data_IF_314762582652
#
_entry.id   IF_314762582652
#
_cell.length_a   1.000
_cell.length_b   1.000
_cell.length_c   1.000
_cell.angle_alpha   90.00
_cell.angle_beta   90.00
_cell.angle_gamma   90.00
#
_symmetry.space_group_name_H-M   'P 1'
#
loop_
_entity.id
_entity.type
_entity.pdbx_description
1 polymer ?
#
# COMPACT_ATOMS: atom_id res chain seq x y z
N UNK A 1 -30.45 3.98 1.95
CA UNK A 1 -30.25 2.33 2.03
C UNK A 1 -31.86 1.81 1.55
N UNK A 2 -31.78 1.34 0.09
CA UNK A 2 -33.48 1.21 -0.13
C UNK A 2 -33.46 -0.40 -0.07
N UNK A 3 -35.07 -0.51 0.39
CA UNK A 3 -35.38 -1.28 0.65
C UNK A 3 -36.81 -2.01 0.41
N UNK A 4 -37.28 -3.25 -0.15
CA UNK A 4 -38.62 -3.94 -0.87
C UNK A 4 -38.66 -5.07 -0.32
N UNK A 5 -39.93 -5.38 0.45
CA UNK A 5 -40.44 -6.28 1.47
C UNK A 5 -39.16 -6.58 1.76
N UNK A 6 -38.31 -5.86 2.78
CA UNK A 6 -37.69 -6.34 4.08
C UNK A 6 -36.36 -6.88 3.49
N UNK A 7 -36.02 -7.11 1.92
CA UNK A 7 -35.13 -6.77 1.58
C UNK A 7 -34.09 -5.86 1.00
N UNK A 8 -32.92 -5.72 1.42
CA UNK A 8 -32.17 -4.60 0.61
C UNK A 8 -31.90 -4.68 -0.87
N UNK A 9 -32.47 -3.67 -1.58
CA UNK A 9 -32.13 -3.69 -3.16
C UNK A 9 -31.48 -2.23 -3.78
N UNK A 10 -31.04 -2.43 -4.64
CA UNK A 10 -30.67 -0.95 -5.55
C UNK A 10 -31.53 -0.35 -6.46
N UNK A 11 -32.21 0.70 -6.59
CA UNK A 11 -32.02 1.15 -7.65
C UNK A 11 -31.46 1.62 -8.58
N UNK A 12 -31.69 2.07 -9.93
CA UNK A 12 -30.69 2.53 -10.88
C UNK A 12 -29.50 3.82 -10.38
N UNK A 13 -30.53 4.48 -9.77
CA UNK A 13 -29.55 5.61 -8.68
C UNK A 13 -28.77 5.30 -7.60
N UNK A 14 -29.09 4.29 -7.16
CA UNK A 14 -28.10 3.54 -6.15
C UNK A 14 -27.18 3.15 -6.78
N UNK A 15 -27.24 2.02 -7.66
CA UNK A 15 -26.11 1.52 -8.43
C UNK A 15 -25.48 2.42 -8.95
N UNK A 16 -25.70 3.52 -9.42
CA UNK A 16 -24.69 4.88 -9.72
C UNK A 16 -23.28 5.21 -8.86
N UNK A 17 -24.25 5.50 -7.74
CA UNK A 17 -23.48 5.95 -6.42
C UNK A 17 -22.94 5.13 -6.02
N UNK A 18 -23.00 3.93 -5.92
CA UNK A 18 -22.33 2.71 -5.38
C UNK A 18 -20.85 2.22 -5.66
N UNK A 19 -21.60 1.95 -7.34
CA UNK A 19 -20.30 1.49 -8.36
C UNK A 19 -19.63 2.68 -9.06
N UNK A 20 -20.25 3.70 -9.15
CA UNK A 20 -19.82 4.87 -10.24
C UNK A 20 -20.14 4.32 -11.63
N UNK A 21 -21.01 3.57 -11.39
CA UNK A 21 -21.24 2.73 -12.91
C UNK A 21 -22.30 4.43 -13.72
N UNK A 22 -22.29 4.44 -15.08
CA UNK A 22 -23.10 5.49 -15.92
C UNK A 22 -24.47 4.69 -16.25
N UNK A 23 -25.40 5.80 -16.43
CA UNK A 23 -26.72 5.42 -16.15
C UNK A 23 -26.47 4.28 -17.81
N UNK A 24 -25.98 4.98 -19.28
CA UNK A 24 -26.17 4.68 -20.62
C UNK A 24 -25.54 2.87 -20.46
N UNK A 25 -24.89 2.54 -19.22
CA UNK A 25 -23.96 1.67 -19.11
C UNK A 25 -25.40 0.42 -18.39
N UNK A 26 -25.35 0.84 -17.15
CA UNK A 26 -26.84 0.22 -17.07
C UNK A 26 -27.98 -0.25 -17.94
N UNK A 27 -28.62 0.99 -18.10
CA UNK A 27 -29.58 0.65 -20.00
C UNK A 27 -29.05 -0.19 -20.73
N UNK A 28 -27.56 -0.16 -21.19
CA UNK A 28 -27.34 -1.30 -22.17
C UNK A 28 -27.40 -2.31 -21.57
N UNK A 29 -27.09 -2.89 -19.88
CA UNK A 29 -26.71 -4.11 -19.47
C UNK A 29 -27.98 -4.60 -19.68
N UNK A 30 -29.20 -4.08 -19.09
CA UNK A 30 -30.24 -4.15 -18.69
C UNK A 30 -30.95 -4.57 -20.12
N UNK A 31 -30.81 -3.81 -21.31
CA UNK A 31 -31.78 -4.17 -22.42
C UNK A 31 -30.92 -5.33 -22.99
N UNK A 32 -29.56 -5.68 -22.62
CA UNK A 32 -28.64 -7.20 -23.11
C UNK A 32 -29.26 -8.12 -22.54
N UNK A 33 -30.10 -7.76 -21.20
CA UNK A 33 -30.26 -8.72 -20.23
C UNK A 33 -29.99 -10.64 -20.18
N UNK A 34 -30.80 -10.80 -21.82
CA UNK A 34 -30.69 -11.43 -21.75
C UNK A 34 -29.86 -12.73 -22.55
N UNK A 35 -28.67 -11.71 -22.73
CA UNK A 35 -27.01 -12.39 -23.33
C UNK A 35 -25.99 -12.38 -22.24
N UNK A 36 -26.53 -11.07 -21.29
CA UNK A 36 -25.30 -11.29 -20.24
C UNK A 36 -25.74 -12.18 -19.03
N UNK A 37 -27.02 -11.98 -18.70
CA UNK A 37 -27.33 -12.96 -17.54
C UNK A 37 -27.71 -11.67 -16.80
N UNK A 38 -27.80 -10.73 -17.31
CA UNK A 38 -28.29 -9.35 -15.89
C UNK A 38 -29.22 -9.48 -14.93
N UNK A 39 -29.31 -9.46 -14.00
CA UNK A 39 -30.64 -10.26 -13.34
C UNK A 39 -31.92 -9.11 -13.30
N UNK A 40 -32.87 -9.96 -13.46
CA UNK A 40 -34.43 -9.24 -12.97
C UNK A 40 -34.57 -8.35 -12.48
N UNK A 41 -35.66 -7.52 -12.44
CA UNK A 41 -35.90 -6.07 -11.42
C UNK A 41 -36.85 -7.65 -10.41
N UNK A 42 -36.30 -7.17 -9.14
CA UNK A 42 -37.13 -7.63 -7.67
C UNK A 42 -38.76 -7.00 -7.70
N UNK A 43 -38.48 -5.55 -8.41
CA UNK A 43 -39.68 -4.93 -8.31
C UNK A 43 -39.83 -3.45 -8.58
N UNK A 44 -40.08 -2.54 -7.87
CA UNK A 44 -39.95 -0.95 -7.82
C UNK A 44 -40.20 -0.77 -6.53
N UNK A 45 -39.03 0.06 -6.26
CA UNK A 45 -38.86 1.42 -5.10
C UNK A 45 -39.65 2.50 -5.62
N UNK A 46 -40.96 2.41 -4.92
CA UNK A 46 -41.50 4.03 -5.66
C UNK A 46 -41.71 3.76 -7.30
N UNK A 47 -41.33 4.98 -7.92
CA UNK A 47 -41.47 4.78 -9.49
C UNK A 47 -40.25 4.23 -10.53
N UNK A 48 -39.28 3.41 -9.07
CA UNK A 48 -37.95 2.72 -9.92
C UNK A 48 -37.81 1.62 -9.50
N UNK A 49 -37.76 0.81 -10.89
CA UNK A 49 -37.21 -0.54 -11.05
C UNK A 49 -35.83 -0.49 -9.91
N UNK A 50 -36.38 -1.50 -9.06
CA UNK A 50 -35.36 -2.08 -8.17
C UNK A 50 -34.37 -3.55 -8.15
N UNK A 51 -33.39 -4.16 -8.08
CA UNK A 51 -32.61 -5.26 -8.10
C UNK A 51 -32.22 -5.56 -6.83
N UNK A 52 -32.70 -7.03 -6.80
CA UNK A 52 -31.98 -7.29 -5.48
C UNK A 52 -30.74 -7.14 -4.85
N UNK A 53 -30.23 -6.67 -3.72
CA UNK A 53 -28.57 -6.23 -3.90
C UNK A 53 -27.65 -7.60 -4.21
N UNK A 54 -28.14 -8.45 -3.33
CA UNK A 54 -27.03 -9.90 -3.16
C UNK A 54 -27.37 -10.65 -4.58
N UNK A 55 -28.24 -10.36 -5.27
CA UNK A 55 -28.31 -10.89 -6.84
C UNK A 55 -27.76 -10.04 -7.87
N UNK A 56 -27.71 -8.83 -8.07
CA UNK A 56 -26.61 -7.75 -8.11
C UNK A 56 -25.20 -8.05 -7.88
N UNK A 57 -24.89 -8.03 -6.55
CA UNK A 57 -23.54 -8.31 -6.22
C UNK A 57 -23.13 -8.99 -6.56
N UNK A 58 -23.37 -10.11 -7.01
CA UNK A 58 -22.99 -11.72 -7.61
C UNK A 58 -23.13 -11.83 -8.88
N UNK A 59 -23.68 -11.20 -9.84
CA UNK A 59 -23.87 -10.91 -11.07
C UNK A 59 -23.03 -9.65 -11.34
N UNK A 60 -22.77 -8.79 -10.85
CA UNK A 60 -21.53 -7.74 -10.63
C UNK A 60 -20.35 -8.06 -10.74
N UNK A 61 -20.13 -8.96 -9.72
CA UNK A 61 -18.63 -9.42 -9.56
C UNK A 61 -18.21 -10.65 -10.57
N UNK A 62 -19.14 -11.40 -10.81
CA UNK A 62 -19.35 -12.53 -12.02
C UNK A 62 -18.49 -11.65 -13.00
N UNK A 63 -19.40 -10.63 -13.67
CA UNK A 63 -19.21 -9.44 -15.21
C UNK A 63 -18.12 -9.53 -14.45
N UNK A 64 -17.52 -8.56 -13.66
CA UNK A 64 -15.97 -8.21 -13.20
C UNK A 64 -14.62 -8.94 -13.51
N UNK A 65 -14.95 -10.50 -13.05
CA UNK A 65 -14.10 -11.33 -13.35
C UNK A 65 -14.00 -12.26 -14.75
N UNK A 66 -15.19 -12.11 -15.43
CA UNK A 66 -15.49 -12.86 -16.49
C UNK A 66 -14.05 -12.61 -17.45
N UNK A 67 -13.56 -13.59 -17.94
CA UNK A 67 -12.32 -13.92 -18.40
C UNK A 67 -11.29 -13.67 -18.13
N UNK A 68 -11.02 -13.23 -16.80
CA UNK A 68 -9.88 -13.32 -15.64
C UNK A 68 -9.64 -14.45 -15.19
N UNK A 69 -8.00 -15.25 -15.26
CA UNK A 69 -7.87 -16.18 -14.73
C UNK A 69 -7.75 -16.34 -13.28
N UNK A 70 -8.25 -17.68 -12.87
CA UNK A 70 -8.47 -17.72 -11.17
C UNK A 70 -7.06 -17.35 -10.47
N UNK A 71 -7.04 -16.15 -9.00
CA UNK A 71 -5.66 -16.24 -8.49
C UNK A 71 -5.58 -14.70 -9.31
N UNK A 72 -6.01 -14.63 -10.06
CA UNK A 72 -5.73 -13.00 -10.60
C UNK A 72 -6.72 -12.03 -9.51
N UNK A 73 -5.91 -10.88 -9.12
CA UNK A 73 -6.61 -10.04 -8.48
C UNK A 73 -6.84 -8.51 -8.67
N UNK A 74 -7.38 -7.49 -8.48
CA UNK A 74 -7.49 -6.33 -8.84
C UNK A 74 -6.66 -5.52 -7.85
N UNK A 75 -6.09 -4.59 -8.21
CA UNK A 75 -5.66 -3.53 -6.87
C UNK A 75 -6.54 -2.84 -5.19
N UNK A 76 -7.92 -3.07 -5.84
CA UNK A 76 -8.91 -3.14 -4.71
C UNK A 76 -9.28 -4.33 -3.77
N UNK A 77 -9.23 -5.47 -4.74
CA UNK A 77 -9.22 -7.18 -4.02
C UNK A 77 -7.67 -6.68 -3.41
N UNK A 78 -6.51 -6.68 -3.49
CA UNK A 78 -5.16 -6.47 -2.71
C UNK A 78 -5.20 -5.70 -1.91
N UNK A 79 -6.20 -4.27 -1.93
CA UNK A 79 -6.26 -3.26 -0.50
C UNK A 79 -7.14 -4.63 0.26
N UNK A 80 -8.38 -4.98 0.28
CA UNK A 80 -8.96 -5.48 0.96
C UNK A 80 -8.73 -6.83 1.24
N UNK A 81 -8.05 -7.50 0.80
CA UNK A 81 -7.28 -8.66 1.42
C UNK A 81 -6.04 -9.16 1.93
N UNK A 82 -5.18 -8.01 2.07
CA UNK A 82 -3.89 -7.84 2.38
C UNK A 82 -3.97 -6.62 3.46
N UNK A 83 -5.08 -5.92 3.78
CA UNK A 83 -5.23 -4.63 4.57
C UNK A 83 -4.22 -3.56 4.03
N UNK A 84 -3.92 -3.25 3.18
CA UNK A 84 -2.86 -2.14 2.09
C UNK A 84 -3.79 -1.14 1.67
N UNK A 85 -3.45 -0.07 2.71
CA UNK A 85 -3.85 1.30 2.52
C UNK A 85 -4.07 0.96 0.48
N UNK A 86 -4.85 2.17 -0.53
CA UNK A 86 -5.11 1.85 -1.61
C UNK A 86 -3.75 3.41 -2.41
N UNK A 87 -3.81 4.17 -1.27
CA UNK A 87 -2.33 5.37 -1.19
C UNK A 87 -1.11 4.34 -1.21
N UNK A 88 -0.80 3.47 -0.38
CA UNK A 88 0.56 2.55 -0.28
C UNK A 88 1.00 2.29 -1.37
N UNK A 89 -0.77 1.01 -2.12
CA UNK A 89 -0.03 0.22 -3.18
C UNK A 89 -0.15 1.14 -4.91
N UNK A 90 -0.68 2.87 -4.51
CA UNK A 90 -0.59 3.25 -5.67
C UNK A 90 1.05 4.06 -6.17
N UNK A 91 1.82 4.02 -4.33
CA UNK A 91 2.74 4.37 -4.41
C UNK A 91 3.69 3.41 -4.50
N UNK A 92 4.09 2.12 -4.43
CA UNK A 92 4.46 0.97 -4.70
C UNK A 92 4.50 0.76 -5.92
N UNK A 93 3.32 1.28 -6.53
CA UNK A 93 3.12 0.78 -8.21
C UNK A 93 4.11 1.93 -9.08
N UNK A 94 3.86 3.54 -8.26
CA UNK A 94 5.09 3.89 -8.90
C UNK A 94 6.35 4.11 -8.88
N UNK A 95 6.93 3.56 -7.78
CA UNK A 95 8.53 2.91 -7.49
C UNK A 95 8.35 1.88 -8.43
N UNK A 96 7.48 0.93 -8.73
CA UNK A 96 7.93 -0.49 -9.38
C UNK A 96 8.90 -0.57 -9.60
N UNK A 97 10.05 0.33 -10.50
CA UNK A 97 11.16 0.12 -10.97
C UNK A 97 12.48 -0.17 -10.05
N UNK A 98 12.00 0.56 -8.96
CA UNK A 98 13.27 0.24 -7.48
C UNK A 98 12.57 -0.59 -6.75
N UNK A 99 11.63 -1.06 -6.74
CA UNK A 99 11.24 -1.68 -5.12
C UNK A 99 11.12 -3.21 -6.02
N UNK A 100 10.94 -3.57 -7.22
CA UNK A 100 10.64 -5.38 -7.59
C UNK A 100 8.99 -5.24 -7.97
N UNK A 101 8.55 -4.57 -8.07
CA UNK A 101 6.96 -5.01 -7.85
C UNK A 101 6.60 -5.83 -8.79
N UNK A 102 5.76 -7.08 -9.31
CA UNK A 102 5.39 -7.72 -9.83
C UNK A 102 4.56 -6.50 -11.25
N UNK A 103 4.61 -6.94 -12.33
CA UNK A 103 4.03 -6.64 -13.60
C UNK A 103 2.66 -7.26 -13.66
N UNK A 104 1.93 -6.47 -13.97
CA UNK A 104 0.39 -7.43 -14.24
C UNK A 104 0.37 -8.30 -14.78
N UNK A 105 -0.40 -9.65 -14.17
CA UNK A 105 -0.47 -10.79 -15.23
C UNK A 105 -1.55 -10.63 -16.12
N UNK A 106 -2.28 -9.43 -15.91
CA UNK A 106 -3.46 -9.43 -17.07
C UNK A 106 -4.20 -8.31 -16.89
N UNK A 107 -4.75 -8.18 -18.14
CA UNK A 107 -5.58 -6.69 -18.24
C UNK A 107 -7.13 -7.02 -18.94
N UNK A 108 -7.67 -6.42 -18.35
CA UNK A 108 -9.09 -6.56 -19.19
C UNK A 108 -9.83 -5.14 -19.37
N UNK A 109 -9.83 -4.23 -20.29
CA UNK A 109 -10.19 -2.96 -20.50
C UNK A 109 -8.98 -2.15 -19.73
N UNK A 110 -9.27 -1.13 -18.95
CA UNK A 110 -8.61 -0.79 -18.16
C UNK A 110 -8.17 -0.64 -17.26
N UNK A 111 -8.82 -2.13 -16.42
CA UNK A 111 -8.56 -2.70 -15.14
C UNK A 111 -7.50 -3.74 -15.66
N UNK A 112 -5.93 -3.56 -14.62
CA UNK A 112 -5.06 -4.53 -14.46
C UNK A 112 -5.34 -5.54 -13.22
N UNK A 113 -4.80 -6.65 -13.38
CA UNK A 113 -5.20 -7.97 -12.29
C UNK A 113 -3.30 -7.95 -12.21
N UNK A 114 -3.34 -8.77 -11.06
CA UNK A 114 -2.12 -9.59 -10.55
C UNK A 114 -1.97 -10.85 -9.97
N UNK A 115 -1.32 -11.42 -10.11
CA UNK A 115 -1.36 -12.61 -9.10
C UNK A 115 -1.10 -12.53 -7.48
N UNK A 116 -2.08 -13.09 -7.35
CA UNK A 116 -2.15 -12.61 -5.75
C UNK A 116 -0.77 -13.14 -4.86
N UNK A 117 -1.23 -14.66 -5.38
CA UNK A 117 0.32 -15.27 -4.81
C UNK A 117 1.83 -14.50 -5.02
N UNK A 118 1.78 -14.25 -6.17
CA UNK A 118 3.41 -13.63 -6.37
C UNK A 118 3.31 -12.45 -5.85
N UNK A 119 2.20 -11.54 -5.68
CA UNK A 119 2.19 -10.35 -5.56
C UNK A 119 2.43 -10.04 -3.50
N UNK A 120 1.50 -10.66 -2.87
CA UNK A 120 1.84 -11.46 -1.75
C UNK A 120 3.14 -12.11 -1.27
N UNK A 121 3.89 -12.84 -1.82
CA UNK A 121 5.20 -13.28 -1.49
C UNK A 121 6.03 -12.11 -1.48
N UNK A 122 6.00 -11.34 -2.48
CA UNK A 122 7.01 -10.17 -2.81
C UNK A 122 6.67 -8.80 -1.54
N UNK A 123 5.25 -8.72 -1.13
CA UNK A 123 4.80 -7.28 -0.39
C UNK A 123 5.14 -7.90 1.23
N UNK A 124 5.60 -9.39 1.54
CA UNK A 124 6.09 -9.71 2.44
C UNK A 124 7.33 -9.55 2.82
N UNK A 125 8.43 -9.87 2.03
CA UNK A 125 9.72 -10.00 1.68
C UNK A 125 10.27 -8.43 0.98
N UNK A 126 9.13 -7.29 0.79
CA UNK A 126 9.57 -6.09 0.93
C UNK A 126 9.17 -5.45 2.42
N UNK A 127 8.46 -6.08 3.19
CA UNK A 127 8.16 -5.49 4.61
C UNK A 127 9.00 -6.00 5.37
N UNK A 128 9.68 -7.48 5.08
CA UNK A 128 10.59 -7.70 5.76
C UNK A 128 12.06 -7.76 5.39
N UNK A 129 12.07 -6.46 4.32
CA UNK A 129 13.68 -5.76 3.93
C UNK A 129 13.96 -4.97 5.09
N UNK A 130 14.94 -5.15 5.46
CA UNK A 130 15.24 -3.70 6.48
C UNK A 130 15.48 -2.20 5.34
N UNK A 131 15.21 -1.66 6.40
CA UNK A 131 15.07 -0.13 5.75
C UNK A 131 16.45 -0.28 4.89
N UNK A 132 16.95 0.21 3.77
CA UNK A 132 18.11 0.61 3.15
C UNK A 132 18.84 1.30 3.80
N UNK A 133 20.28 0.88 4.55
CA UNK A 133 20.56 2.66 5.12
C UNK A 133 21.28 3.12 4.31
N UNK A 134 20.65 4.13 4.23
CA UNK A 134 21.01 5.34 3.08
C UNK A 134 22.62 5.77 3.80
N UNK A 135 23.56 6.37 3.15
CA UNK A 135 24.31 7.25 3.53
C UNK A 135 23.97 8.63 4.08
N UNK A 136 22.89 9.33 4.21
CA UNK A 136 22.29 9.83 4.61
C UNK A 136 21.67 10.11 5.86
N UNK A 137 21.22 8.31 6.08
CA UNK A 137 20.27 8.20 7.42
C UNK A 137 21.29 8.90 8.54
N UNK A 138 19.97 9.20 9.51
CA UNK A 138 20.44 9.56 10.50
C UNK A 138 20.77 8.66 11.98
N UNK A 139 22.01 8.09 12.24
CA UNK A 139 22.27 7.42 13.55
C UNK A 139 22.35 7.84 14.56
N UNK A 140 22.04 6.95 15.48
CA UNK A 140 22.06 7.46 17.37
C UNK A 140 23.32 7.23 17.39
N UNK A 141 23.91 7.84 18.36
CA UNK A 141 25.79 7.09 19.12
C UNK A 141 25.85 6.30 19.35
N UNK A 142 25.13 4.84 19.74
CA UNK A 142 25.14 3.60 19.76
C UNK A 142 24.80 2.93 18.65
N UNK A 143 23.91 2.91 17.31
CA UNK A 143 24.81 2.64 15.87
C UNK A 143 25.93 3.32 15.28
N UNK A 144 26.81 4.76 15.69
CA UNK A 144 27.71 4.89 15.21
C UNK A 144 29.14 4.15 15.89
N UNK A 145 28.38 3.76 16.99
CA UNK A 145 29.32 2.66 17.65
C UNK A 145 29.85 1.42 16.77
N UNK A 146 28.62 0.91 16.29
CA UNK A 146 28.60 -0.25 15.76
C UNK A 146 29.23 -0.31 14.56
N UNK A 147 29.43 1.04 13.87
CA UNK A 147 29.56 0.95 12.33
C UNK A 147 31.20 1.48 12.77
N UNK A 148 32.00 1.77 14.11
CA UNK A 148 33.36 1.98 14.08
C UNK A 148 33.37 0.56 14.65
N UNK A 149 32.59 -0.60 15.12
CA UNK A 149 33.56 -2.10 15.76
C UNK A 149 33.93 -0.70 17.37
N UNK A 150 33.62 0.11 18.12
CA UNK A 150 33.72 0.46 19.35
C UNK A 150 32.66 0.01 20.18
N UNK A 151 33.38 -0.81 21.17
CA UNK A 151 32.27 -1.05 22.82
C UNK A 151 31.12 0.27 22.67
N UNK A 152 30.26 -0.15 23.55
CA UNK A 152 28.94 0.80 23.30
C UNK A 152 29.12 1.77 24.67
N UNK A 153 30.15 1.45 25.63
CA UNK A 153 30.78 2.46 26.76
C UNK A 153 31.78 3.64 26.16
N UNK A 154 32.54 2.65 25.26
CA UNK A 154 33.38 3.81 24.61
C UNK A 154 32.94 4.95 23.88
N UNK A 155 31.96 4.99 23.41
CA UNK A 155 31.15 6.33 22.39
C UNK A 155 30.17 6.96 22.72
N UNK A 156 29.82 6.62 24.49
CA UNK A 156 28.79 7.41 25.10
C UNK A 156 29.99 8.54 25.81
N UNK A 157 30.87 8.29 25.86
CA UNK A 157 31.74 9.81 26.21
C UNK A 157 31.98 10.96 25.05
N UNK A 158 31.75 10.61 24.01
CA UNK A 158 31.96 11.09 22.67
C UNK A 158 30.88 12.38 22.57
N UNK A 159 29.65 12.22 23.42
CA UNK A 159 28.67 13.07 23.45
C UNK A 159 29.14 14.48 24.32
N UNK A 160 29.90 13.74 25.24
CA UNK A 160 30.80 15.39 26.24
C UNK A 160 32.34 15.42 25.93
N UNK A 161 32.77 14.57 25.29
CA UNK A 161 34.56 14.97 25.09
C UNK A 161 34.43 13.97 23.77
N UNK A 162 34.21 14.88 22.20
CA UNK A 162 34.45 14.15 21.31
C UNK A 162 36.16 13.90 21.24
N UNK A 163 36.59 13.06 19.89
CA UNK A 163 37.75 12.66 19.89
C UNK A 163 37.77 13.92 18.82
N UNK A 164 39.29 13.94 18.39
CA UNK A 164 39.68 14.87 17.60
C UNK A 164 39.26 14.56 15.91
N UNK A 165 38.39 15.30 15.21
CA UNK A 165 37.76 14.66 13.81
C UNK A 165 36.12 14.27 13.91
N UNK A 166 35.84 14.10 15.23
CA UNK A 166 34.36 13.42 15.14
C UNK A 166 33.57 14.55 14.58
N UNK A 167 32.43 13.52 13.79
CA UNK A 167 31.25 14.45 13.20
C UNK A 167 30.49 15.46 14.41
N UNK A 168 30.23 16.20 13.69
CA UNK A 168 29.22 17.06 14.68
C UNK A 168 27.65 16.78 14.51
N UNK A 169 27.10 16.53 15.19
CA UNK A 169 25.14 15.92 15.08
C UNK A 169 24.39 16.82 14.21
N UNK A 170 23.82 16.26 13.28
CA UNK A 170 23.25 16.31 12.23
C UNK A 170 21.81 16.77 12.61
N UNK A 171 21.33 16.31 13.71
CA UNK A 171 20.44 16.92 14.52
C UNK A 171 20.34 16.20 16.22
N UNK A 172 19.94 17.13 17.07
CA UNK A 172 19.92 17.06 18.14
C UNK A 172 18.50 16.94 18.85
N UNK A 173 17.96 16.37 19.53
CA UNK A 173 16.27 16.12 20.32
C UNK A 173 16.38 16.12 21.85
N UNK A 174 15.55 16.95 22.60
CA UNK A 174 15.62 16.97 24.17
C UNK A 174 14.95 15.78 24.18
N UNK A 175 15.85 15.31 25.47
CA UNK A 175 14.75 13.82 25.45
C UNK A 175 14.29 14.46 27.46
N UNK A 176 13.37 13.52 28.15
CA UNK A 176 13.12 13.60 29.30
C UNK A 176 14.13 13.41 30.57
N UNK A 177 14.19 14.57 30.96
CA UNK A 177 15.01 14.54 32.53
C UNK A 177 16.65 15.45 31.78
N UNK A 178 16.49 16.24 31.08
CA UNK A 178 17.55 17.13 30.52
C UNK A 178 18.50 16.46 29.77
N UNK A 179 18.45 15.19 29.17
CA UNK A 179 18.91 14.74 28.44
C UNK A 179 18.86 14.86 26.82
N UNK A 180 20.09 14.80 26.02
CA UNK A 180 20.10 15.03 24.95
C UNK A 180 20.31 13.98 23.89
N UNK A 181 19.45 13.53 22.73
CA UNK A 181 19.87 12.38 21.71
C UNK A 181 20.29 13.22 20.88
N UNK A 182 21.63 12.92 20.00
CA UNK A 182 22.33 13.33 18.92
C UNK A 182 22.11 12.09 18.09
N UNK A 183 21.85 12.22 17.23
CA UNK A 183 21.64 12.11 15.86
C UNK A 183 22.96 12.71 14.87
N UNK A 184 23.73 11.45 13.77
CA UNK A 184 24.90 11.51 13.05
C UNK A 184 24.12 11.13 11.90
N UNK A 185 24.92 12.20 10.83
CA UNK A 185 24.45 11.25 9.46
C UNK A 185 25.67 9.70 9.45
N UNK A 186 25.58 9.11 8.54
CA UNK A 186 25.96 8.22 7.89
C UNK A 186 26.98 7.88 7.97
N UNK A 187 27.17 8.89 6.56
CA UNK A 187 28.53 8.90 5.46
C UNK A 187 29.57 10.05 6.85
N UNK A 188 28.98 10.64 7.39
CA UNK A 188 29.96 11.63 8.72
C UNK A 188 30.77 10.34 9.20
N UNK A 189 30.30 9.69 10.25
CA UNK A 189 30.60 8.83 10.83
C UNK A 189 31.59 7.46 9.94
N UNK A 190 31.44 7.53 8.85
CA UNK A 190 31.98 6.42 8.11
C UNK A 190 32.95 6.75 7.23
N UNK A 191 33.11 8.45 6.75
CA UNK A 191 34.29 9.63 6.39
C UNK A 191 35.57 9.58 7.96
N UNK A 192 34.89 9.44 8.55
CA UNK A 192 35.86 9.57 10.14
C UNK A 192 36.37 7.66 10.57
N UNK A 193 35.76 7.14 10.11
CA UNK A 193 35.95 5.65 9.86
C UNK A 193 37.57 5.37 9.07
N UNK A 194 37.26 6.09 7.93
CA UNK A 194 37.82 5.79 6.83
C UNK A 194 39.26 6.84 6.90
N UNK A 195 39.14 8.21 7.66
CA UNK A 195 40.44 8.94 7.92
C UNK A 195 41.05 8.35 9.47
N UNK A 196 40.46 8.09 9.95
CA UNK A 196 41.28 6.95 11.46
C UNK A 196 42.16 6.05 10.77
N UNK A 197 41.56 5.22 10.20
CA UNK A 197 42.24 4.27 9.77
C UNK A 197 43.65 4.42 8.80
N UNK A 198 43.41 5.59 8.35
CA UNK A 198 44.68 6.09 7.70
C UNK A 198 45.53 7.01 8.18
N UNK A 199 45.93 7.03 9.43
CA UNK A 199 46.69 7.95 10.39
C UNK A 199 46.88 6.66 11.32
#
# INVERSE_FOLDING_TARGET
MTTLDGRRVYTRADLMAEYGLGRSTLEKWYRERASNGHPEPAGTAGSQLAWDAAEWDRWYAGRRSRGVPSGLVTRDELAARHGVSRHRLKQLWADRAANGHPDAAHRAGKAMYWDEAEWAAWYRALEERPAAEGPDDLVTLAEAARILGLAQTSVTVYAGRPPAGWPEPARTEPLGGGRVRRLYRRRDVLAYAAARAKG
#
